data_IF_151816831463
#
_entry.id   IF_151816831463
#
_cell.length_a   1.000
_cell.length_b   1.000
_cell.length_c   1.000
_cell.angle_alpha   90.00
_cell.angle_beta   90.00
_cell.angle_gamma   90.00
#
_symmetry.space_group_name_H-M   'P 1'
#
loop_
_entity.id
_entity.type
_entity.pdbx_description
1 polymer ?
#
# COMPACT_ATOMS: atom_id res chain seq x y z
N UNK A 1 10.01 -22.66 16.69
CA UNK A 1 9.02 -21.70 15.68
C UNK A 1 9.37 -20.11 15.52
N UNK A 2 8.83 -19.75 14.44
CA UNK A 2 9.10 -18.36 13.87
C UNK A 2 7.82 -17.80 14.17
N UNK A 3 7.57 -16.44 14.44
CA UNK A 3 6.73 -15.17 14.81
C UNK A 3 7.10 -14.06 13.44
N UNK A 4 6.02 -13.98 12.57
CA UNK A 4 5.47 -12.68 11.75
C UNK A 4 4.67 -11.70 12.58
N UNK A 5 4.53 -10.57 11.92
CA UNK A 5 3.61 -9.47 12.57
C UNK A 5 3.56 -8.75 11.27
N UNK A 6 2.24 -8.09 11.17
CA UNK A 6 1.55 -7.02 10.20
C UNK A 6 0.92 -6.15 11.47
N UNK A 7 1.98 -4.64 11.50
CA UNK A 7 1.41 -3.73 13.01
C UNK A 7 1.13 -2.56 12.02
N UNK A 8 -0.29 -2.36 12.15
CA UNK A 8 -1.11 -1.25 11.86
C UNK A 8 -1.35 -0.72 12.78
N UNK A 9 -1.84 0.80 12.90
CA UNK A 9 -2.23 1.68 13.74
C UNK A 9 -3.73 1.43 14.42
N UNK A 10 -4.88 0.43 13.65
CA UNK A 10 -5.76 -0.39 13.98
C UNK A 10 -5.94 -1.57 14.30
N UNK A 11 -5.24 -2.39 13.68
CA UNK A 11 -4.94 -3.77 13.87
C UNK A 11 -3.39 -4.10 13.27
N UNK A 12 -3.26 -5.35 14.45
CA UNK A 12 -2.32 -6.06 14.32
C UNK A 12 -2.89 -7.70 14.01
N UNK A 13 -1.53 -8.07 13.01
CA UNK A 13 -1.76 -9.94 12.60
C UNK A 13 -0.61 -10.60 12.93
N UNK A 14 -0.68 -11.38 13.82
CA UNK A 14 0.52 -12.10 14.79
C UNK A 14 0.24 -13.67 13.51
N UNK A 15 1.32 -14.10 13.21
CA UNK A 15 1.22 -15.66 12.61
C UNK A 15 2.74 -16.53 13.11
N UNK A 16 1.79 -17.02 13.75
CA UNK A 16 3.09 -18.66 14.79
C UNK A 16 3.14 -19.42 13.75
N UNK A 17 4.56 -19.76 13.17
CA UNK A 17 4.77 -20.83 12.04
C UNK A 17 6.56 -21.09 11.76
N UNK A 18 6.10 -22.70 11.54
CA UNK A 18 7.59 -23.50 10.97
C UNK A 18 7.90 -23.52 9.73
N UNK A 19 8.79 -23.39 9.11
CA UNK A 19 9.42 -24.05 7.79
C UNK A 19 10.02 -25.72 8.04
N UNK A 20 8.46 -26.37 7.46
CA UNK A 20 8.58 -27.63 7.22
C UNK A 20 9.52 -28.38 6.10
N UNK A 21 9.39 -27.76 5.26
CA UNK A 21 10.70 -27.85 3.70
C UNK A 21 10.84 -26.57 3.21
N UNK A 22 11.74 -26.58 2.51
CA UNK A 22 12.53 -25.02 1.61
C UNK A 22 11.29 -24.19 0.98
N UNK A 23 11.03 -23.24 1.45
CA UNK A 23 9.62 -22.48 0.86
C UNK A 23 7.91 -23.00 1.63
N UNK A 24 8.03 -24.23 2.08
CA UNK A 24 6.81 -24.72 2.51
C UNK A 24 6.46 -24.56 3.80
N UNK A 25 6.02 -23.34 4.42
CA UNK A 25 4.96 -22.87 5.84
C UNK A 25 3.81 -23.55 6.72
N UNK A 26 4.26 -24.15 7.09
CA UNK A 26 3.09 -24.56 8.07
C UNK A 26 2.75 -23.57 9.27
N UNK A 27 1.10 -22.87 8.89
CA UNK A 27 0.86 -22.19 10.20
C UNK A 27 0.49 -22.56 11.26
N UNK A 28 1.16 -22.66 12.66
CA UNK A 28 0.14 -22.97 13.84
C UNK A 28 -0.97 -22.49 14.17
N UNK A 29 -0.70 -20.87 14.22
CA UNK A 29 -1.91 -19.88 14.47
C UNK A 29 -1.69 -18.78 14.63
N UNK A 30 -2.48 -17.90 14.14
CA UNK A 30 -2.59 -16.91 13.47
C UNK A 30 -4.03 -15.56 14.20
N UNK A 31 -3.72 -14.92 14.57
CA UNK A 31 -4.74 -14.08 15.35
C UNK A 31 -4.49 -12.51 14.79
N UNK A 32 -5.74 -11.55 14.64
CA UNK A 32 -6.03 -10.24 14.46
C UNK A 32 -5.91 -9.61 15.69
N UNK A 33 -5.80 -8.54 16.24
CA UNK A 33 -6.17 -8.06 17.61
C UNK A 33 -6.42 -6.71 17.47
N UNK A 34 -7.38 -5.94 17.99
CA UNK A 34 -7.53 -3.96 17.92
C UNK A 34 -5.96 -3.80 18.42
N UNK A 35 -5.22 -2.90 17.31
CA UNK A 35 -4.36 -2.89 18.32
C UNK A 35 -4.17 -1.27 19.10
N UNK A 36 -5.67 -0.81 19.40
CA UNK A 36 -5.88 0.03 20.26
C UNK A 36 -6.11 -0.36 21.79
N UNK A 37 -6.39 -1.73 21.58
CA UNK A 37 -6.99 -2.26 22.76
C UNK A 37 -6.05 -2.51 23.40
N UNK A 38 -4.51 -2.12 23.72
CA UNK A 38 -3.18 -2.78 24.07
C UNK A 38 -2.55 -1.32 24.32
N UNK A 39 -1.92 -0.83 25.58
CA UNK A 39 -1.35 0.16 25.62
C UNK A 39 0.22 0.36 24.69
N UNK A 40 1.20 -1.66 25.11
CA UNK A 40 1.77 -1.56 24.01
C UNK A 40 2.06 -3.12 23.63
N UNK A 41 3.05 -2.90 22.41
CA UNK A 41 2.90 -4.03 21.37
C UNK A 41 3.57 -5.28 22.66
N UNK A 42 4.51 -5.18 23.48
CA UNK A 42 4.60 -6.61 24.34
C UNK A 42 3.56 -6.83 24.97
N UNK A 43 2.00 -6.00 25.05
CA UNK A 43 0.99 -6.60 25.73
C UNK A 43 -0.03 -7.84 24.64
N UNK A 44 0.09 -6.91 23.62
CA UNK A 44 -0.26 -8.09 22.30
C UNK A 44 0.50 -9.45 22.04
N UNK A 45 2.13 -9.24 22.46
CA UNK A 45 2.70 -10.46 22.18
C UNK A 45 2.03 -11.18 23.24
N UNK A 46 2.03 -11.09 24.63
CA UNK A 46 2.17 -11.79 25.75
C UNK A 46 0.79 -12.59 25.76
N UNK A 47 -0.48 -11.69 25.23
CA UNK A 47 -1.92 -12.14 25.02
C UNK A 47 -1.58 -13.15 23.42
N UNK A 48 -1.19 -13.61 22.67
CA UNK A 48 -0.62 -14.52 21.63
C UNK A 48 0.29 -15.76 21.61
N UNK A 49 1.38 -14.82 22.43
CA UNK A 49 2.20 -16.45 22.70
C UNK A 49 1.66 -17.24 23.89
N UNK A 50 2.04 -18.41 23.52
CA UNK A 50 2.04 -19.59 24.40
C UNK A 50 2.99 -19.63 25.31
N UNK A 51 3.33 -19.65 26.59
CA UNK A 51 3.86 -19.32 28.43
C UNK A 51 5.10 -19.87 27.99
N UNK A 52 5.16 -20.96 27.13
CA UNK A 52 6.61 -21.77 27.10
C UNK A 52 7.27 -22.06 25.32
N UNK A 53 6.60 -21.10 24.86
CA UNK A 53 6.66 -21.16 23.40
C UNK A 53 8.48 -20.85 23.11
N UNK A 54 9.12 -22.05 22.49
CA UNK A 54 10.20 -21.52 22.06
C UNK A 54 10.76 -20.79 20.51
N UNK A 55 10.65 -19.68 20.75
CA UNK A 55 10.84 -18.98 19.20
C UNK A 55 12.19 -18.46 18.77
N UNK A 56 12.35 -18.85 17.82
CA UNK A 56 14.02 -19.14 16.84
C UNK A 56 14.09 -17.65 16.38
N UNK A 57 13.39 -17.08 16.08
CA UNK A 57 13.01 -15.66 14.99
C UNK A 57 11.71 -14.96 15.06
N UNK A 58 11.79 -13.82 14.41
CA UNK A 58 10.74 -12.60 14.67
C UNK A 58 11.22 -11.51 13.84
N UNK A 59 10.20 -11.76 12.72
CA UNK A 59 10.00 -10.53 11.28
C UNK A 59 8.54 -9.96 11.55
N UNK A 60 8.57 -8.44 12.11
CA UNK A 60 7.08 -7.47 12.10
C UNK A 60 7.67 -6.59 11.34
N UNK A 61 6.43 -6.34 10.29
CA UNK A 61 6.49 -4.99 9.49
C UNK A 61 5.38 -4.35 10.08
N UNK A 62 6.07 -3.23 9.97
CA UNK A 62 5.14 -1.94 10.92
C UNK A 62 5.37 -0.57 10.47
N UNK A 63 3.58 -0.14 11.02
CA UNK A 63 3.55 0.56 10.23
C UNK A 63 4.08 2.34 10.86
N UNK A 64 5.02 2.51 10.01
CA UNK A 64 6.03 3.82 10.26
C UNK A 64 7.56 3.73 9.93
N UNK A 65 8.30 4.71 9.91
CA UNK A 65 9.59 4.69 9.76
C UNK A 65 10.73 3.85 10.40
N UNK A 66 11.49 2.86 9.89
CA UNK A 66 11.84 2.37 10.75
C UNK A 66 13.39 2.65 11.05
N UNK A 67 14.20 2.63 11.76
CA UNK A 67 15.34 3.34 11.73
C UNK A 67 16.48 2.41 13.28
N UNK A 68 17.51 2.19 12.61
CA UNK A 68 18.31 0.82 13.59
C UNK A 68 17.33 0.20 14.76
N UNK A 69 16.69 -0.24 13.30
CA UNK A 69 15.02 -1.50 13.68
C UNK A 69 14.72 -1.13 15.20
N UNK A 70 14.24 0.12 14.88
CA UNK A 70 13.31 0.63 16.03
C UNK A 70 12.23 1.38 15.42
N UNK A 71 11.04 1.04 15.71
CA UNK A 71 10.07 2.17 15.20
C UNK A 71 9.41 3.09 16.16
N UNK A 72 8.88 4.14 16.14
CA UNK A 72 8.07 4.80 17.05
C UNK A 72 7.00 4.66 16.01
N UNK A 73 5.77 3.96 16.23
CA UNK A 73 4.71 4.14 15.87
C UNK A 73 3.81 5.49 15.36
N UNK A 74 3.18 5.40 14.10
CA UNK A 74 2.71 6.53 14.22
C UNK A 74 1.33 7.13 14.58
N UNK A 75 0.36 6.01 14.80
CA UNK A 75 -1.16 6.74 15.18
C UNK A 75 -0.92 5.28 16.87
N UNK A 76 -0.16 4.93 17.21
CA UNK A 76 -0.02 4.35 18.71
C UNK A 76 0.58 4.92 19.52
N UNK A 77 0.96 4.48 20.80
CA UNK A 77 1.70 4.82 21.83
C UNK A 77 3.28 4.09 21.76
N UNK A 78 3.06 2.96 20.49
CA UNK A 78 4.15 1.73 21.00
C UNK A 78 5.37 2.40 20.24
N UNK A 79 6.37 2.19 21.20
CA UNK A 79 8.17 1.41 20.74
C UNK A 79 8.23 0.44 20.73
N UNK A 80 8.45 -0.05 19.55
CA UNK A 80 9.11 -1.46 19.01
C UNK A 80 10.77 -1.38 18.80
N UNK A 81 11.00 -2.27 19.14
CA UNK A 81 12.87 -2.18 19.85
C UNK A 81 13.24 -3.95 19.05
N UNK A 82 13.67 -4.03 17.79
CA UNK A 82 13.73 -5.57 17.61
C UNK A 82 15.04 -6.28 18.21
N UNK A 83 16.37 -5.02 18.75
CA UNK A 83 17.16 -5.72 20.06
C UNK A 83 16.57 -5.94 21.34
N UNK A 84 15.59 -5.09 21.60
CA UNK A 84 14.73 -5.39 23.15
C UNK A 84 14.29 -6.18 22.59
N UNK A 85 13.36 -7.14 21.55
CA UNK A 85 13.22 -8.28 21.48
C UNK A 85 13.38 -9.43 21.22
N UNK A 86 14.43 -9.26 20.74
CA UNK A 86 15.76 -10.52 20.61
C UNK A 86 15.73 -10.51 21.83
N UNK A 87 16.58 -9.66 22.54
CA UNK A 87 16.71 -9.85 23.78
C UNK A 87 15.83 -10.86 25.12
N UNK A 88 14.47 -10.12 24.61
CA UNK A 88 13.86 -10.51 25.95
C UNK A 88 13.05 -12.01 25.74
N UNK A 89 13.36 -12.36 24.01
CA UNK A 89 12.81 -13.66 24.08
C UNK A 89 14.16 -14.74 23.68
N UNK A 90 15.38 -14.44 23.59
CA UNK A 90 16.66 -15.19 23.41
C UNK A 90 16.41 -15.56 21.75
N UNK A 91 16.08 -14.61 20.74
CA UNK A 91 15.88 -15.17 19.43
C UNK A 91 17.23 -14.71 18.94
N UNK A 92 17.70 -15.89 18.25
CA UNK A 92 18.83 -15.56 16.91
C UNK A 92 18.73 -14.77 15.83
N UNK A 93 17.61 -14.13 15.47
CA UNK A 93 17.08 -12.91 14.70
C UNK A 93 15.93 -12.29 15.33
N UNK A 94 16.14 -11.14 15.00
CA UNK A 94 14.47 -10.25 15.12
C UNK A 94 15.04 -8.89 13.95
N UNK A 95 13.79 -9.06 13.34
CA UNK A 95 13.91 -7.67 12.59
C UNK A 95 12.65 -7.36 12.31
N UNK A 96 12.50 -5.69 12.22
CA UNK A 96 11.71 -4.93 11.70
C UNK A 96 11.96 -4.42 10.31
N UNK A 97 10.71 -4.25 9.51
CA UNK A 97 10.57 -3.90 8.17
C UNK A 97 9.67 -2.83 8.38
N UNK A 98 9.65 -1.74 7.69
CA UNK A 98 8.35 -1.08 7.40
C UNK A 98 7.38 -1.94 6.43
N UNK A 99 6.18 -1.01 6.70
CA UNK A 99 5.21 -1.86 6.42
C UNK A 99 5.57 -2.18 4.70
N UNK A 100 5.93 -1.19 3.84
CA UNK A 100 5.42 -1.05 2.61
C UNK A 100 6.79 -1.98 2.32
N UNK A 101 7.83 -1.91 3.19
CA UNK A 101 9.06 -3.07 2.64
C UNK A 101 8.44 -4.54 2.60
N UNK A 102 7.48 -5.17 3.89
CA UNK A 102 7.18 -6.40 4.11
C UNK A 102 6.23 -6.64 3.19
N UNK A 103 5.31 -5.74 2.72
CA UNK A 103 4.33 -5.75 1.69
C UNK A 103 5.03 -6.36 0.30
N UNK A 104 6.11 -5.15 -0.38
CA UNK A 104 6.83 -5.08 -0.83
C UNK A 104 7.10 -6.78 -1.07
N UNK A 105 8.15 -7.43 -0.01
CA UNK A 105 8.41 -8.93 -0.05
C UNK A 105 7.72 -9.52 -0.47
N UNK A 106 6.22 -9.34 -0.16
CA UNK A 106 4.93 -10.53 0.52
C UNK A 106 4.46 -10.77 -0.94
N UNK A 107 4.71 -9.55 -1.62
CA UNK A 107 4.10 -9.39 -3.40
C UNK A 107 5.15 -10.56 -4.63
N UNK A 108 6.39 -10.89 -3.51
CA UNK A 108 7.27 -11.95 -4.56
C UNK A 108 6.56 -13.50 -4.62
N UNK A 109 5.52 -13.60 -2.89
CA UNK A 109 5.49 -14.97 -2.98
C UNK A 109 3.96 -15.11 -3.21
N UNK A 110 3.12 -14.03 -3.79
CA UNK A 110 1.73 -14.33 -4.16
C UNK A 110 1.67 -15.33 -5.21
N UNK A 111 1.30 -15.87 -5.54
CA UNK A 111 0.65 -17.20 -6.35
C UNK A 111 -0.39 -16.23 -7.55
N UNK A 112 0.05 -16.62 -9.02
CA UNK A 112 -0.74 -15.67 -9.93
C UNK A 112 -2.16 -15.47 -10.08
N UNK A 113 -2.90 -16.55 -9.42
CA UNK A 113 -4.36 -16.51 -9.24
C UNK A 113 -4.54 -15.51 -8.13
N UNK A 114 -3.77 -14.93 -7.03
CA UNK A 114 -4.20 -13.36 -6.61
C UNK A 114 -3.75 -12.60 -6.92
N UNK A 115 -3.00 -12.22 -8.02
CA UNK A 115 -2.46 -11.10 -8.99
C UNK A 115 -3.42 -11.05 -10.43
N UNK A 116 -3.83 -9.52 -10.56
CA UNK A 116 -4.51 -9.52 -11.54
C UNK A 116 -3.56 -8.61 -12.46
N UNK A 117 -2.83 -9.01 -13.91
CA UNK A 117 -2.21 -7.96 -14.95
C UNK A 117 -2.83 -7.19 -15.47
N UNK A 118 -2.73 -5.63 -15.27
CA UNK A 118 -3.66 -5.00 -16.19
C UNK A 118 -3.12 -4.72 -17.45
N UNK A 119 -1.56 -5.01 -17.72
CA UNK A 119 -1.27 -4.82 -19.27
C UNK A 119 -0.79 -5.70 -19.77
N UNK A 120 -1.70 -5.79 -20.78
CA UNK A 120 -2.07 -7.14 -21.69
C UNK A 120 -0.57 -7.57 -22.75
N UNK A 121 0.18 -6.47 -22.89
CA UNK A 121 1.32 -6.30 -23.56
C UNK A 121 2.85 -6.73 -22.47
N UNK A 122 2.26 -7.33 -20.95
CA UNK A 122 3.49 -7.60 -20.07
C UNK A 122 4.42 -8.40 -20.37
N UNK A 123 5.78 -8.37 -20.36
CA UNK A 123 6.71 -9.68 -20.57
C UNK A 123 7.66 -9.57 -19.61
N UNK A 124 7.60 -10.96 -19.65
CA UNK A 124 8.77 -11.31 -18.22
C UNK A 124 10.43 -10.84 -18.56
N UNK A 125 10.48 -9.97 -17.46
CA UNK A 125 11.83 -9.30 -17.54
C UNK A 125 12.30 -10.03 -16.06
N UNK A 126 13.65 -9.85 -16.08
CA UNK A 126 14.64 -9.91 -14.71
C UNK A 126 14.84 -8.40 -14.93
N UNK A 127 14.87 -7.66 -13.23
CA UNK A 127 15.23 -6.21 -13.21
C UNK A 127 14.38 -5.71 -11.84
N UNK A 128 14.37 -4.57 -11.27
CA UNK A 128 13.91 -4.17 -10.34
C UNK A 128 12.27 -4.43 -10.56
N UNK A 129 11.78 -3.98 -9.54
CA UNK A 129 10.55 -4.04 -9.35
C UNK A 129 10.06 -2.86 -8.02
N UNK A 130 8.66 -2.70 -8.15
CA UNK A 130 8.20 -1.02 -7.21
C UNK A 130 6.96 -1.55 -7.13
N UNK A 131 6.37 -1.46 -5.89
CA UNK A 131 5.10 -1.29 -4.91
C UNK A 131 4.37 0.12 -4.69
N UNK A 132 3.54 0.22 -5.10
CA UNK A 132 2.40 1.33 -5.04
C UNK A 132 0.95 0.98 -4.51
N UNK A 133 0.70 1.77 -2.85
CA UNK A 133 -0.20 1.24 -2.17
C UNK A 133 -1.03 2.17 -1.77
N UNK A 134 -2.00 2.48 -2.39
CA UNK A 134 -3.35 3.10 -1.49
C UNK A 134 -4.05 2.53 -0.37
N UNK A 135 -3.70 3.64 0.64
CA UNK A 135 -5.06 3.04 1.33
C UNK A 135 -5.55 4.23 2.01
N UNK A 136 -5.40 4.05 3.92
CA UNK A 136 -5.37 5.44 4.22
C UNK A 136 -4.29 6.42 3.85
N UNK A 137 -2.78 6.43 3.48
CA UNK A 137 -2.18 7.04 2.83
C UNK A 137 -1.79 6.40 1.68
N UNK A 138 -0.88 6.97 0.62
CA UNK A 138 -0.08 6.30 -0.04
C UNK A 138 1.77 5.32 -0.46
N UNK A 139 1.78 4.69 -0.03
CA UNK A 139 2.95 4.18 0.49
C UNK A 139 3.25 3.74 -0.75
N UNK A 140 5.05 3.69 -1.33
CA UNK A 140 5.85 3.46 -2.56
C UNK A 140 7.23 2.59 -1.73
N UNK A 141 7.61 1.89 -2.45
CA UNK A 141 8.64 0.80 -1.96
C UNK A 141 9.31 0.18 -3.17
N UNK A 142 10.60 0.11 -2.97
CA UNK A 142 11.06 -0.59 -4.15
C UNK A 142 11.61 -1.74 -3.90
N UNK A 143 12.11 -3.06 -5.35
CA UNK A 143 12.47 -4.37 -4.95
C UNK A 143 14.00 -4.23 -5.93
N UNK A 144 15.02 -3.66 -5.26
CA UNK A 144 16.29 -3.71 -6.29
C UNK A 144 16.69 -5.19 -5.98
N UNK A 145 16.85 -5.38 -7.94
CA UNK A 145 17.39 -7.20 -7.88
C UNK A 145 19.23 -6.99 -8.50
N UNK A 146 19.96 -7.73 -7.64
CA UNK A 146 21.07 -7.81 -7.58
C UNK A 146 21.46 -8.74 -8.58
N UNK A 147 20.20 -9.49 -9.42
CA UNK A 147 21.10 -10.47 -10.38
C UNK A 147 20.74 -12.08 -9.62
N UNK A 148 20.52 -12.28 -8.03
CA UNK A 148 20.40 -13.11 -7.69
C UNK A 148 18.97 -13.13 -6.85
N UNK A 149 18.74 -11.95 -5.77
CA UNK A 149 17.84 -11.57 -4.80
C UNK A 149 17.33 -10.55 -5.10
N UNK A 150 16.21 -10.15 -4.71
CA UNK A 150 15.46 -9.06 -4.35
C UNK A 150 15.40 -8.23 -3.15
N UNK A 151 16.20 -7.43 -2.90
CA UNK A 151 16.48 -6.68 -1.79
C UNK A 151 15.26 -5.34 -1.37
N UNK A 152 14.44 -5.13 -1.11
CA UNK A 152 13.43 -4.10 -0.58
C UNK A 152 13.64 -2.97 0.54
N UNK A 153 13.82 -1.97 -0.50
CA UNK A 153 14.04 -0.45 -0.32
C UNK A 153 12.76 0.45 0.36
N UNK A 154 12.54 1.09 1.48
CA UNK A 154 11.31 2.14 2.09
C UNK A 154 11.88 3.35 1.61
N UNK A 155 10.60 3.67 0.80
CA UNK A 155 10.79 5.14 0.50
C UNK A 155 9.07 6.16 1.17
N UNK A 156 9.73 7.34 0.92
CA UNK A 156 8.17 7.88 1.80
C UNK A 156 7.85 8.63 0.31
N UNK A 157 7.69 8.47 -1.17
CA UNK A 157 7.82 8.36 -2.61
C UNK A 157 6.21 9.00 -2.60
N UNK A 158 5.11 8.27 -1.49
CA UNK A 158 3.65 9.06 -1.69
C UNK A 158 3.74 10.53 -1.65
N UNK A 159 4.50 11.05 -0.77
CA UNK A 159 4.75 12.49 -0.33
C UNK A 159 5.28 13.37 -1.42
N UNK A 160 5.75 13.11 -2.66
CA UNK A 160 6.40 13.72 -3.60
C UNK A 160 5.29 14.31 -4.53
N UNK A 161 6.29 15.75 -5.13
CA UNK A 161 5.18 16.70 -5.43
C UNK A 161 4.02 15.94 -6.36
N UNK A 162 2.89 16.44 -6.19
CA UNK A 162 1.76 16.27 -7.29
C UNK A 162 1.94 16.97 -8.80
N UNK A 163 2.43 16.35 -10.01
CA UNK A 163 2.72 16.64 -11.14
C UNK A 163 1.40 16.41 -12.15
N UNK A 164 0.45 17.70 -12.39
CA UNK A 164 -0.22 18.02 -13.33
C UNK A 164 0.36 17.32 -14.61
N UNK A 165 -0.68 17.23 -15.49
CA UNK A 165 -0.16 16.60 -16.62
C UNK A 165 -1.17 17.36 -17.72
N UNK A 166 -2.34 17.33 -17.94
CA UNK A 166 -3.83 18.05 -18.14
C UNK A 166 -4.13 19.25 -17.25
N UNK A 167 -4.79 20.15 -18.27
CA UNK A 167 -5.64 21.05 -17.48
C UNK A 167 -6.20 21.32 -16.83
N UNK A 168 -7.27 20.12 -16.69
CA UNK A 168 -7.85 19.72 -15.28
C UNK A 168 -7.21 19.56 -14.15
N UNK A 169 -6.05 18.68 -14.08
CA UNK A 169 -5.20 18.61 -12.97
C UNK A 169 -4.77 19.66 -12.38
N UNK A 170 -4.04 20.69 -13.78
CA UNK A 170 -3.89 21.84 -13.42
C UNK A 170 -4.25 22.73 -12.08
N UNK A 171 -5.77 22.77 -12.84
CA UNK A 171 -7.16 23.51 -11.92
C UNK A 171 -6.84 22.64 -10.50
N UNK A 172 -6.78 21.61 -10.12
CA UNK A 172 -7.09 20.68 -8.86
C UNK A 172 -5.80 20.63 -8.34
N UNK A 173 -4.37 21.19 -8.52
CA UNK A 173 -3.12 21.28 -8.15
C UNK A 173 -3.42 22.78 -7.98
N UNK A 174 -4.23 24.19 -8.41
CA UNK A 174 -4.69 25.20 -7.85
C UNK A 174 -5.24 24.99 -6.71
N UNK A 175 -6.44 24.08 -7.09
CA UNK A 175 -7.28 24.28 -5.66
C UNK A 175 -6.93 23.53 -4.65
N UNK A 176 -6.25 22.53 -4.55
CA UNK A 176 -5.43 22.15 -3.44
C UNK A 176 -4.46 22.87 -2.50
N UNK A 177 -3.72 23.43 -3.34
CA UNK A 177 -2.61 24.84 -3.38
C UNK A 177 -3.63 25.68 -1.96
N UNK A 178 -4.88 26.00 -2.15
CA UNK A 178 -5.26 26.53 -1.13
C UNK A 178 -6.27 25.74 0.08
N UNK A 179 -6.48 24.73 -0.34
CA UNK A 179 -6.53 23.56 0.98
C UNK A 179 -5.08 23.13 1.83
N UNK A 180 -4.35 22.76 1.13
CA UNK A 180 -2.63 22.77 1.43
C UNK A 180 -1.85 23.65 1.29
N UNK A 181 -1.48 24.92 1.61
CA UNK A 181 -0.99 26.05 1.17
C UNK A 181 0.57 25.27 1.19
N UNK A 182 1.08 24.61 2.10
CA UNK A 182 2.77 24.48 2.27
C UNK A 182 3.12 22.82 1.25
N UNK A 183 2.18 22.28 0.96
CA UNK A 183 2.86 21.42 0.23
C UNK A 183 1.65 20.08 -0.57
N UNK A 184 1.49 19.92 -1.83
CA UNK A 184 0.77 19.35 -2.52
C UNK A 184 1.61 17.91 -2.60
N UNK A 185 1.23 16.97 -2.03
CA UNK A 185 2.08 15.28 -2.50
C UNK A 185 0.28 14.40 -3.37
N UNK A 186 1.56 13.77 -4.07
CA UNK A 186 0.26 12.33 -4.51
C UNK A 186 -0.88 12.10 -3.55
N UNK A 187 -0.07 11.74 -2.43
CA UNK A 187 -1.05 11.20 -0.86
C UNK A 187 -2.46 11.38 -0.99
N UNK A 188 -1.93 13.27 -0.95
CA UNK A 188 -3.41 14.03 -0.94
C UNK A 188 -4.70 13.71 -1.56
N UNK A 189 -4.18 12.95 -3.09
CA UNK A 189 -5.48 12.88 -4.03
C UNK A 189 -5.31 11.04 -4.36
N UNK A 190 -4.70 10.22 -3.83
CA UNK A 190 -4.25 8.89 -4.02
C UNK A 190 -4.28 8.28 -2.51
N UNK A 191 -5.49 8.48 -1.78
CA UNK A 191 -5.53 7.81 -0.28
C UNK A 191 -7.19 7.66 -0.38
N UNK A 192 -7.23 7.88 0.83
CA UNK A 192 -8.67 7.11 0.89
C UNK A 192 -9.55 8.62 1.36
N UNK A 193 -9.15 9.45 1.61
CA UNK A 193 -9.63 10.71 1.55
C UNK A 193 -9.34 11.52 0.47
N UNK A 194 -8.77 10.89 -0.63
CA UNK A 194 -8.70 12.03 -1.92
C UNK A 194 -9.69 11.79 -2.87
N UNK A 195 -10.42 10.75 -2.23
CA UNK A 195 -12.18 10.60 -2.69
C UNK A 195 -13.05 11.48 -2.60
N UNK A 196 -13.21 12.30 -1.31
CA UNK A 196 -13.85 13.30 -0.90
C UNK A 196 -13.37 14.53 -1.38
N UNK A 197 -11.62 14.71 -1.39
CA UNK A 197 -11.38 15.89 -2.05
C UNK A 197 -11.32 16.54 -3.43
N UNK A 198 -11.24 15.20 -4.42
CA UNK A 198 -11.56 15.16 -5.73
C UNK A 198 -13.13 15.43 -5.62
N UNK A 199 -13.88 15.14 -4.98
CA UNK A 199 -15.51 15.52 -5.40
C UNK A 199 -15.70 16.90 -4.65
N UNK A 200 -15.42 17.48 -3.82
CA UNK A 200 -15.11 18.91 -3.21
C UNK A 200 -14.91 19.89 -4.20
N UNK A 201 -13.17 19.45 -4.90
CA UNK A 201 -12.58 20.07 -6.15
C UNK A 201 -13.40 20.04 -7.91
N UNK A 202 -14.14 19.03 -7.88
CA UNK A 202 -15.23 19.16 -8.92
C UNK A 202 -16.44 19.87 -8.58
N UNK A 203 -17.21 19.59 -7.70
CA UNK A 203 -18.06 20.68 -7.42
C UNK A 203 -18.08 22.09 -7.18
N UNK A 204 -16.73 22.75 -7.12
CA UNK A 204 -15.78 24.05 -6.63
C UNK A 204 -15.70 24.61 -7.94
N UNK A 205 -15.99 23.74 -9.24
CA UNK A 205 -15.79 24.03 -10.70
C UNK A 205 -16.74 23.73 -11.18
N UNK A 206 -18.14 23.43 -10.79
CA UNK A 206 -19.72 23.39 -11.40
C UNK A 206 -19.69 22.28 -12.54
N UNK A 207 -18.70 21.34 -12.05
CA UNK A 207 -18.39 19.66 -12.90
C UNK A 207 -19.85 19.14 -13.43
N UNK A 208 -20.27 18.73 -12.46
CA UNK A 208 -21.76 18.53 -12.62
C UNK A 208 -22.80 18.87 -11.28
N UNK A 209 -23.97 19.13 -11.55
CA UNK A 209 -24.92 18.59 -9.90
C UNK A 209 -24.35 17.07 -9.47
N UNK A 210 -24.72 17.51 -8.23
CA UNK A 210 -25.04 15.99 -7.20
C UNK A 210 -26.22 15.37 -7.50
N UNK A 211 -26.04 14.13 -7.85
CA UNK A 211 -27.33 12.98 -8.39
C UNK A 211 -27.49 12.65 -6.77
N UNK A 212 -26.59 12.68 -5.83
CA UNK A 212 -27.02 11.29 -4.30
C UNK A 212 -26.11 12.68 -3.22
N UNK A 213 -27.42 12.34 -2.23
CA UNK A 213 -26.65 13.14 -0.71
C UNK A 213 -25.42 11.72 -0.28
N UNK A 214 -24.37 12.56 0.22
CA UNK A 214 -23.67 11.70 0.85
C UNK A 214 -23.31 11.99 2.45
N UNK A 215 -22.66 11.47 2.87
CA UNK A 215 -22.58 11.72 4.41
C UNK A 215 -21.69 12.76 4.82
N UNK A 216 -21.86 13.57 5.38
CA UNK A 216 -21.27 14.77 6.25
C UNK A 216 -19.66 14.21 6.31
N UNK A 217 -18.68 15.23 5.98
CA UNK A 217 -17.21 14.92 6.32
C UNK A 217 -16.52 15.62 7.65
N UNK A 218 -17.93 15.63 8.73
CA UNK A 218 -17.79 16.20 10.43
C UNK A 218 -16.89 15.24 10.96
N UNK A 219 -16.63 14.26 11.15
CA UNK A 219 -16.00 13.53 11.35
C UNK A 219 -15.19 12.45 10.89
N UNK A 220 -14.33 11.41 11.59
CA UNK A 220 -13.26 10.42 10.65
C UNK A 220 -14.56 9.03 10.75
N UNK A 221 -15.06 8.54 11.02
CA UNK A 221 -16.16 7.64 10.66
C UNK A 221 -17.10 7.81 9.86
N UNK A 222 -17.71 9.11 9.65
CA UNK A 222 -18.79 9.33 8.52
C UNK A 222 -17.72 10.36 7.03
N UNK A 223 -16.40 10.47 7.45
CA UNK A 223 -15.68 10.83 6.01
C UNK A 223 -15.34 9.56 5.80
N UNK A 224 -14.88 8.14 6.09
CA UNK A 224 -14.48 7.25 5.75
C UNK A 224 -15.68 6.76 5.04
N UNK A 225 -17.66 6.40 5.34
CA UNK A 225 -18.30 6.24 5.19
C UNK A 225 -18.55 6.56 3.60
N UNK A 226 -18.02 8.39 3.58
CA UNK A 226 -18.59 9.33 2.65
C UNK A 226 -17.63 8.96 1.24
N UNK A 227 -16.36 8.50 1.44
CA UNK A 227 -15.54 7.82 1.27
C UNK A 227 -15.61 7.27 -0.09
N UNK A 228 -16.24 5.95 0.92
CA UNK A 228 -16.59 4.67 0.54
C UNK A 228 -18.01 4.97 -0.75
N UNK A 229 -18.38 5.48 -0.30
CA UNK A 229 -20.18 5.87 -0.74
C UNK A 229 -19.46 6.79 -2.34
N UNK A 230 -18.67 7.48 -2.14
CA UNK A 230 -18.13 8.03 -3.58
C UNK A 230 -17.17 7.22 -4.46
N UNK A 231 -16.84 6.71 -3.69
CA UNK A 231 -16.36 5.30 -4.70
C UNK A 231 -16.70 3.73 -5.25
N UNK A 232 -17.97 3.96 -4.42
CA UNK A 232 -19.07 3.12 -4.94
C UNK A 232 -20.43 3.26 -6.02
N UNK A 233 -20.51 4.64 -5.94
CA UNK A 233 -21.26 5.24 -6.82
C UNK A 233 -20.30 5.56 -7.72
N UNK A 234 -19.34 5.88 -7.76
CA UNK A 234 -18.27 6.42 -9.04
C UNK A 234 -17.89 5.02 -10.08
N UNK A 235 -17.79 4.02 -9.20
CA UNK A 235 -17.77 2.48 -10.02
C UNK A 235 -19.18 2.39 -10.52
N UNK A 236 -19.88 1.71 -10.05
CA UNK A 236 -21.48 1.57 -10.42
C UNK A 236 -21.72 2.54 -11.92
N UNK A 237 -21.42 3.80 -11.92
CA UNK A 237 -21.62 4.79 -13.12
C UNK A 237 -23.11 5.88 -12.39
N UNK A 238 -23.51 5.54 -10.96
CA UNK A 238 -24.58 5.70 -10.68
C UNK A 238 -24.50 7.87 -10.57
N UNK A 239 -23.73 7.90 -10.46
CA UNK A 239 -23.50 9.50 -9.86
C UNK A 239 -22.58 9.66 -11.05
N UNK A 240 -22.36 10.98 -12.18
CA UNK A 240 -21.71 11.23 -12.82
C UNK A 240 -20.17 12.26 -11.68
N UNK A 241 -20.79 13.00 -10.95
CA UNK A 241 -19.09 13.53 -9.73
C UNK A 241 -18.31 12.34 -9.54
N UNK A 242 -19.02 11.30 -8.74
CA UNK A 242 -18.71 10.38 -8.51
C UNK A 242 -18.14 9.58 -9.45
N UNK A 243 -18.41 9.30 -10.64
CA UNK A 243 -17.66 8.55 -11.70
C UNK A 243 -16.50 9.29 -12.20
N UNK A 244 -16.10 10.49 -12.22
CA UNK A 244 -15.23 11.51 -12.62
C UNK A 244 -14.38 11.85 -11.56
N UNK A 245 -14.50 11.11 -10.26
CA UNK A 245 -13.81 11.16 -9.19
C UNK A 245 -12.77 10.13 -9.03
N UNK A 246 -13.35 8.94 -9.69
CA UNK A 246 -12.89 7.78 -9.83
C UNK A 246 -11.60 7.57 -10.79
N UNK A 247 -12.49 8.36 -11.97
CA UNK A 247 -11.69 8.40 -12.97
C UNK A 247 -10.30 9.44 -12.94
N UNK A 248 -10.45 10.27 -12.65
CA UNK A 248 -8.89 11.04 -11.74
C UNK A 248 -8.39 10.30 -11.13
N UNK A 249 -9.19 9.79 -9.88
CA UNK A 249 -8.07 8.69 -9.35
C UNK A 249 -7.49 7.86 -9.40
N UNK A 250 -8.11 7.36 -10.73
CA UNK A 250 -7.27 6.06 -11.27
C UNK A 250 -6.17 6.70 -12.44
N UNK A 251 -6.42 7.88 -12.65
CA UNK A 251 -5.39 8.51 -13.82
C UNK A 251 -4.28 8.91 -12.80
N UNK A 252 -4.27 9.71 -12.06
CA UNK A 252 -3.58 9.65 -11.03
C UNK A 252 -2.62 9.17 -10.72
N UNK A 253 -3.14 7.95 -10.20
CA UNK A 253 -2.78 6.50 -9.75
C UNK A 253 -1.38 6.16 -10.60
N UNK A 254 -2.21 6.01 -12.16
CA UNK A 254 -1.49 5.34 -13.03
C UNK A 254 -0.14 6.17 -13.08
N UNK A 255 -0.56 7.83 -13.16
CA UNK A 255 0.67 8.86 -13.26
C UNK A 255 1.57 8.07 -12.77
N UNK A 256 1.24 8.19 -11.52
CA UNK A 256 2.46 7.99 -10.47
C UNK A 256 2.93 6.28 -10.13
N UNK A 257 2.22 6.07 -10.29
CA UNK A 257 2.95 4.47 -11.00
C UNK A 257 4.04 4.36 -11.95
N UNK A 258 3.27 4.68 -12.90
CA UNK A 258 4.40 5.17 -14.25
C UNK A 258 5.56 5.99 -13.33
N UNK A 259 5.52 7.19 -12.80
CA UNK A 259 6.82 7.57 -12.35
C UNK A 259 7.30 6.89 -11.79
N UNK A 260 7.29 6.18 -10.65
CA UNK A 260 7.92 4.97 -9.67
C UNK A 260 8.28 3.84 -10.58
N UNK A 261 7.73 3.35 -11.91
CA UNK A 261 8.57 2.70 -12.35
C UNK A 261 9.76 3.20 -13.34
N UNK A 262 9.52 4.37 -13.83
CA UNK A 262 10.47 5.08 -14.41
C UNK A 262 11.80 5.61 -13.67
N UNK A 263 11.45 5.93 -12.05
CA UNK A 263 12.62 5.88 -10.65
C UNK A 263 13.40 4.83 -10.57
N UNK A 264 12.66 4.01 -10.34
CA UNK A 264 13.40 2.74 -10.23
C UNK A 264 13.86 1.84 -11.46
N UNK A 265 13.75 2.19 -12.69
CA UNK A 265 13.72 1.19 -14.01
C UNK A 265 13.42 0.06 -13.38
N UNK A 266 12.44 0.05 -12.81
CA UNK A 266 11.18 -1.57 -12.65
C UNK A 266 11.04 -2.32 -13.99
N UNK A 267 11.78 -2.31 -14.42
CA UNK A 267 11.34 -3.68 -15.96
C UNK A 267 10.73 -4.59 -15.39
N UNK A 268 11.12 -5.02 -14.14
CA UNK A 268 10.55 -6.73 -13.60
C UNK A 268 9.16 -7.04 -13.05
N UNK A 269 8.58 -5.15 -13.07
CA UNK A 269 6.94 -5.00 -12.97
C UNK A 269 7.17 -3.75 -12.04
N UNK A 270 5.69 -3.44 -11.59
CA UNK A 270 4.69 -2.68 -11.11
C UNK A 270 4.07 -3.94 -9.77
N UNK A 271 3.66 -3.83 -8.91
CA UNK A 271 2.93 -4.06 -7.70
C UNK A 271 1.97 -2.97 -7.28
N UNK A 272 0.78 -3.09 -7.24
CA UNK A 272 -0.14 -2.41 -6.94
C UNK A 272 -0.91 -3.01 -5.63
N UNK A 273 -0.77 -2.54 -4.17
CA UNK A 273 -1.50 -3.14 -3.30
C UNK A 273 -1.89 -2.51 -2.68
N UNK A 274 -2.55 -2.35 -1.24
CA UNK A 274 -3.40 -1.56 -0.57
C UNK A 274 -5.07 -2.07 -0.50
N UNK A 275 -5.18 -1.45 -0.17
CA UNK A 275 -7.10 -2.04 -0.28
C UNK A 275 -7.86 -1.18 -1.07
N UNK A 276 -7.54 -0.11 -1.71
CA UNK A 276 -8.25 1.14 -2.89
C UNK A 276 -8.38 -0.02 -3.99
N UNK A 277 -7.16 -0.48 -4.27
CA UNK A 277 -7.22 -0.89 -5.60
C UNK A 277 -8.27 -2.01 -5.71
N UNK A 278 -8.14 -3.08 -4.87
CA UNK A 278 -9.31 -3.90 -4.74
C UNK A 278 -10.89 -3.86 -5.52
N UNK A 279 -10.92 -2.69 -4.50
CA UNK A 279 -12.57 -1.75 -4.38
C UNK A 279 -13.12 -1.05 -5.49
N UNK A 280 -12.01 -0.88 -6.72
CA UNK A 280 -12.46 -0.24 -7.93
C UNK A 280 -12.05 -0.33 -8.88
N UNK A 281 -11.37 -1.99 -8.73
CA UNK A 281 -10.82 -3.20 -9.40
C UNK A 281 -11.32 -2.71 -11.18
N UNK A 282 -13.01 -2.66 -11.23
CA UNK A 282 -13.58 -2.77 -12.53
C UNK A 282 -12.84 -1.01 -13.22
N UNK A 283 -12.93 -0.24 -12.14
CA UNK A 283 -12.12 0.90 -12.84
C UNK A 283 -10.94 0.79 -13.51
N UNK A 284 -9.95 0.13 -12.56
CA UNK A 284 -8.49 0.23 -12.77
C UNK A 284 -8.50 -0.51 -14.04
N UNK A 285 -9.22 -1.81 -14.11
CA UNK A 285 -8.99 -2.49 -15.80
C UNK A 285 -10.00 -1.66 -16.93
N UNK A 286 -10.15 -0.77 -16.61
CA UNK A 286 -10.93 0.30 -18.02
C UNK A 286 -10.20 1.16 -19.29
N UNK A 287 -8.49 0.47 -18.51
CA UNK A 287 -7.42 1.26 -19.56
C UNK A 287 -7.03 2.84 -18.87
N UNK A 288 -7.70 3.37 -18.12
CA UNK A 288 -7.53 4.95 -17.81
C UNK A 288 -6.03 5.24 -17.18
N UNK A 289 -5.96 3.66 -16.40
CA UNK A 289 -4.54 4.07 -15.04
C UNK A 289 -3.78 3.62 -16.53
N UNK A 290 -3.83 2.45 -17.19
CA UNK A 290 -2.48 1.79 -17.98
C UNK A 290 -2.32 2.96 -18.85
N UNK A 291 -3.11 3.89 -19.24
CA UNK A 291 -3.37 4.94 -20.24
C UNK A 291 -2.25 6.06 -19.60
N UNK A 292 -2.72 6.29 -18.54
CA UNK A 292 -1.54 7.34 -17.68
C UNK A 292 -0.11 6.80 -17.57
N UNK A 293 0.08 5.68 -17.15
CA UNK A 293 1.12 5.09 -16.26
C UNK A 293 1.96 4.80 -17.88
N UNK A 294 1.52 4.81 -18.95
CA UNK A 294 2.19 4.85 -20.34
C UNK A 294 2.73 6.23 -21.17
N UNK A 295 2.09 7.39 -20.38
CA UNK A 295 2.18 8.48 -20.75
C UNK A 295 3.21 9.32 -20.55
N UNK A 296 4.35 8.60 -20.86
CA UNK A 296 5.44 8.91 -20.65
C UNK A 296 6.45 9.26 -21.78
N UNK A 297 6.15 9.96 -22.57
CA UNK A 297 6.92 10.52 -23.65
C UNK A 297 7.76 9.52 -24.57
N UNK A 298 9.25 9.89 -25.04
CA UNK A 298 9.96 9.09 -25.22
C UNK A 298 10.24 7.37 -24.85
N UNK A 299 9.46 7.53 -23.35
CA UNK A 299 9.84 6.08 -22.66
C UNK A 299 8.58 5.10 -22.65
N UNK A 300 7.14 5.45 -22.94
CA UNK A 300 6.34 5.42 -23.62
C UNK A 300 6.45 3.44 -23.71
N UNK A 301 7.61 3.10 -25.50
CA UNK A 301 7.72 1.66 -25.19
C UNK A 301 8.36 1.22 -24.19
N UNK A 302 9.05 1.64 -23.65
CA UNK A 302 9.46 1.10 -22.19
C UNK A 302 8.54 0.57 -21.48
N UNK A 303 7.95 1.60 -21.28
CA UNK A 303 6.64 0.89 -20.05
C UNK A 303 5.68 0.04 -20.92
N UNK A 304 5.89 0.18 -22.45
CA UNK A 304 4.30 -0.50 -23.02
C UNK A 304 4.59 -2.43 -21.94
N UNK A 305 5.77 -2.24 -22.18
CA UNK A 305 5.88 -3.81 -21.73
C UNK A 305 6.56 -4.23 -20.40
N UNK A 306 6.11 -3.10 -19.10
CA UNK A 306 6.11 -3.68 -18.09
C UNK A 306 4.95 -4.07 -17.93
N UNK A 307 4.99 -5.42 -16.44
CA UNK A 307 4.22 -6.00 -15.88
C UNK A 307 3.93 -5.15 -14.80
N UNK A 308 2.38 -5.02 -14.69
CA UNK A 308 1.41 -3.90 -13.85
C UNK A 308 0.69 -5.22 -12.94
N UNK A 309 0.90 -5.55 -11.95
CA UNK A 309 -0.31 -6.18 -11.07
C UNK A 309 -0.78 -5.56 -9.71
N UNK A 310 -2.21 -5.76 -9.88
CA UNK A 310 -3.03 -5.90 -8.59
C UNK A 310 -2.81 -6.84 -7.86
N UNK A 311 -2.49 -6.89 -6.27
CA UNK A 311 -2.43 -7.69 -5.34
C UNK A 311 -3.37 -7.67 -4.97
N UNK A 312 -4.43 -8.67 -4.88
CA UNK A 312 -5.85 -9.16 -3.82
C UNK A 312 -5.53 -10.03 -2.43
N UNK A 313 -4.68 -10.34 -2.36
CA UNK A 313 -4.54 -10.93 -0.91
C UNK A 313 -4.35 -9.33 0.52
N UNK A 314 -5.09 -9.40 0.80
CA UNK A 314 -4.85 -8.50 1.75
C UNK A 314 -3.84 -8.81 3.02
N UNK A 315 -3.33 -10.07 3.07
CA UNK A 315 -2.15 -10.72 3.70
C UNK A 315 -1.49 -10.19 3.52
N UNK A 316 -0.54 -9.89 2.14
CA UNK A 316 0.46 -9.84 1.42
C UNK A 316 1.24 -9.19 2.62
N UNK A 317 1.44 -8.20 3.54
CA UNK A 317 2.57 -7.38 4.53
C UNK A 317 2.69 -8.54 5.39
N UNK A 318 2.16 -9.63 5.87
CA UNK A 318 1.68 -10.36 6.72
C UNK A 318 3.19 -11.59 6.11
N UNK A 319 2.31 -11.74 5.01
CA UNK A 319 3.52 -12.60 3.70
C UNK A 319 5.00 -12.32 3.59
N UNK A 320 5.30 -10.99 3.58
CA UNK A 320 6.55 -10.57 3.39
C UNK A 320 7.37 -11.19 4.68
N UNK A 321 6.72 -10.56 5.78
CA UNK A 321 7.17 -10.58 7.43
C UNK A 321 7.50 -12.48 7.56
N UNK A 322 7.13 -13.56 7.35
CA UNK A 322 6.58 -14.57 7.22
C UNK A 322 8.18 -15.45 5.93
N UNK A 323 8.22 -14.57 4.70
CA UNK A 323 9.05 -14.81 4.07
C UNK A 323 10.43 -14.34 4.13
N UNK A 324 10.64 -13.48 4.91
CA UNK A 324 11.86 -12.72 5.09
C UNK A 324 13.28 -13.54 5.74
N UNK A 325 13.03 -14.50 6.33
CA UNK A 325 14.18 -15.21 6.61
C UNK A 325 14.20 -16.14 6.17
N UNK A 326 13.38 -16.59 4.94
CA UNK A 326 13.84 -17.83 3.81
C UNK A 326 14.40 -17.34 2.77
N UNK A 327 14.72 -16.33 2.21
CA UNK A 327 15.31 -15.80 1.21
C UNK A 327 16.80 -15.45 1.18
#
# INVERSE_FOLDING_TARGET
MRLAGDIGGTKTVLCLFEEISAGELLIHSEQSFSSRDYPQFNDVLNAFLPKDILLTSMCLGVAGPVVKQCCQTTNLPWLIDANALQQHFGLAQCQLLNDLEAMALGMLSLPEDELVELNPNALEQSGNKAVIAAGTGLGEALLYWDGEHYHAMATEGGHCDLAAQTHQQDLLVQYLRNVHPEHVSYERVIAGDGFSLLYEFLLAHDYAPPMHALPDASDADTQLDRNAQISALGVAGEDSVCAEVVRLFVELYGAEAGNLALKALAVGGIYIGGGIAGKILSAMQEGTFLQAFKAKGRFKSLLDTVSVKIALNPRTPLLGAMHYFLN
#
